data_IF_513114769855
#
_entry.id   IF_513114769855
#
_cell.length_a   1.000
_cell.length_b   1.000
_cell.length_c   1.000
_cell.angle_alpha   90.00
_cell.angle_beta   90.00
_cell.angle_gamma   90.00
#
_symmetry.space_group_name_H-M   'P 1'
#
loop_
_entity.id
_entity.type
_entity.pdbx_description
1 polymer ?
#
# COMPACT_ATOMS: atom_id res chain seq x y z
N UNK A 1 -9.47 -4.34 -7.15
CA UNK A 1 -10.13 -2.77 -7.98
C UNK A 1 -8.59 -2.88 -8.51
N UNK A 2 -8.51 -2.85 -9.93
CA UNK A 2 -7.13 -2.43 -10.54
C UNK A 2 -6.63 -0.63 -9.84
N UNK A 3 -5.97 -0.67 -9.26
CA UNK A 3 -5.33 0.89 -8.49
C UNK A 3 -5.43 1.54 -10.25
N UNK A 4 -6.01 2.26 -11.00
CA UNK A 4 -5.26 3.46 -11.91
C UNK A 4 -4.31 3.97 -11.16
N UNK A 5 -3.12 3.11 -12.00
CA UNK A 5 -1.57 3.76 -11.98
C UNK A 5 -1.54 5.08 -11.97
N UNK A 6 -2.36 5.85 -12.57
CA UNK A 6 -2.65 7.16 -12.44
C UNK A 6 -2.65 7.79 -11.23
N UNK A 7 -1.98 8.05 -10.83
CA UNK A 7 -2.10 9.80 -9.68
C UNK A 7 -3.14 9.75 -9.08
N UNK A 8 -4.40 9.58 -8.15
CA UNK A 8 -5.54 10.12 -7.76
C UNK A 8 -5.30 11.34 -7.88
N UNK A 9 -6.84 11.45 -9.10
CA UNK A 9 -6.64 13.28 -9.39
C UNK A 9 -6.96 14.41 -8.25
N UNK A 10 -6.05 14.77 -7.51
CA UNK A 10 -6.58 15.24 -5.93
C UNK A 10 -5.92 17.23 -6.21
N UNK A 11 -5.56 17.54 -7.88
CA UNK A 11 -5.77 18.71 -8.17
C UNK A 11 -6.88 18.84 -9.64
N UNK A 12 -7.55 20.07 -9.25
CA UNK A 12 -8.02 20.65 -10.36
C UNK A 12 -6.68 21.38 -11.27
N UNK A 13 -5.94 21.08 -11.33
CA UNK A 13 -4.79 21.76 -12.40
C UNK A 13 -4.19 20.33 -12.94
N UNK A 14 -3.80 20.40 -14.08
CA UNK A 14 -2.95 18.90 -14.94
C UNK A 14 -1.76 19.32 -14.07
N UNK A 15 -0.69 18.12 -14.78
CA UNK A 15 0.76 18.04 -14.12
C UNK A 15 1.41 18.92 -15.04
N UNK A 16 2.70 19.63 -14.80
CA UNK A 16 3.76 19.61 -15.73
C UNK A 16 4.28 18.64 -16.15
N UNK A 17 4.86 19.56 -17.43
CA UNK A 17 5.68 18.14 -18.33
C UNK A 17 6.66 17.80 -17.20
N UNK A 18 7.39 18.77 -16.55
CA UNK A 18 8.42 17.97 -15.66
C UNK A 18 8.24 16.98 -14.65
N UNK A 19 6.95 16.70 -14.09
CA UNK A 19 6.03 15.96 -13.27
C UNK A 19 6.20 14.80 -13.79
N UNK A 20 5.42 15.10 -14.77
CA UNK A 20 5.35 13.93 -16.22
C UNK A 20 6.90 12.95 -16.48
N UNK A 21 7.76 13.17 -16.43
CA UNK A 21 8.65 13.40 -16.16
C UNK A 21 9.57 12.28 -15.09
N UNK A 22 9.11 13.06 -14.03
CA UNK A 22 9.91 11.94 -12.72
C UNK A 22 8.56 10.95 -12.34
N UNK A 23 7.40 11.23 -13.05
CA UNK A 23 6.50 9.90 -12.70
C UNK A 23 6.98 8.33 -13.62
N UNK A 24 7.46 9.34 -14.99
CA UNK A 24 7.78 8.15 -16.02
C UNK A 24 9.19 7.97 -16.04
N UNK A 25 9.83 8.65 -15.16
CA UNK A 25 11.40 7.90 -15.18
C UNK A 25 12.26 8.60 -16.02
N UNK A 26 11.48 9.47 -17.09
CA UNK A 26 11.73 10.15 -18.30
C UNK A 26 13.35 10.92 -17.85
N UNK A 27 14.02 10.38 -17.53
CA UNK A 27 15.32 11.27 -17.27
C UNK A 27 15.77 12.53 -18.43
N UNK A 28 16.14 12.17 -19.67
CA UNK A 28 16.66 12.71 -20.82
C UNK A 28 15.58 13.70 -20.96
N UNK A 29 14.55 14.11 -21.26
CA UNK A 29 13.10 14.56 -20.51
C UNK A 29 13.12 15.94 -19.32
N UNK A 30 13.75 14.63 -18.71
CA UNK A 30 13.42 15.80 -17.78
C UNK A 30 14.60 16.66 -17.07
N UNK A 31 15.99 16.40 -17.71
CA UNK A 31 17.40 17.08 -17.70
C UNK A 31 16.73 17.97 -19.01
N UNK A 32 16.59 17.63 -20.43
CA UNK A 32 16.23 18.90 -20.99
C UNK A 32 15.32 20.20 -20.44
N UNK A 33 14.14 19.67 -19.87
CA UNK A 33 13.24 20.49 -18.89
C UNK A 33 13.78 21.55 -18.51
N UNK A 34 14.86 20.99 -17.69
CA UNK A 34 15.86 21.75 -16.72
C UNK A 34 16.52 22.82 -16.96
N UNK A 35 17.05 22.01 -18.13
CA UNK A 35 18.85 23.43 -18.75
C UNK A 35 17.92 23.72 -19.48
N UNK A 36 16.92 24.10 -20.24
CA UNK A 36 16.35 24.65 -21.62
C UNK A 36 15.29 25.35 -21.48
N UNK A 37 14.37 25.33 -20.51
CA UNK A 37 13.52 26.07 -20.01
C UNK A 37 12.88 26.36 -18.41
N UNK A 38 14.58 26.06 -17.33
CA UNK A 38 14.91 26.44 -15.88
C UNK A 38 13.07 26.11 -15.22
N UNK A 39 12.78 24.44 -15.54
CA UNK A 39 11.07 24.08 -14.95
C UNK A 39 11.51 24.07 -13.51
N UNK A 40 10.94 24.42 -12.82
CA UNK A 40 10.66 24.54 -11.60
C UNK A 40 10.66 22.79 -10.92
N UNK A 41 11.46 22.75 -10.26
CA UNK A 41 11.43 21.30 -8.85
C UNK A 41 10.08 21.54 -8.36
N UNK A 42 9.08 21.50 -8.51
CA UNK A 42 7.76 21.06 -7.11
C UNK A 42 7.90 19.87 -6.36
N UNK A 43 7.12 19.84 -5.17
CA UNK A 43 7.15 18.55 -4.29
C UNK A 43 6.80 17.72 -4.95
N UNK A 44 5.52 17.86 -6.03
CA UNK A 44 4.92 16.50 -6.79
C UNK A 44 6.09 16.02 -7.82
N UNK A 45 7.28 16.53 -8.28
CA UNK A 45 8.42 15.78 -8.76
C UNK A 45 9.16 15.29 -7.93
N UNK A 46 9.49 15.68 -7.08
CA UNK A 46 9.87 15.03 -5.81
C UNK A 46 9.10 13.52 -5.21
N UNK A 47 7.83 13.68 -5.27
CA UNK A 47 7.05 12.56 -4.71
C UNK A 47 6.80 11.51 -5.88
N UNK A 48 6.67 12.26 -7.05
CA UNK A 48 6.85 11.24 -8.23
C UNK A 48 7.86 10.61 -8.68
N UNK A 49 9.03 11.15 -8.29
CA UNK A 49 10.57 10.61 -8.85
C UNK A 49 10.49 9.21 -8.02
N UNK A 50 10.12 9.10 -6.53
CA UNK A 50 10.04 8.15 -6.03
C UNK A 50 8.80 7.05 -6.42
N UNK A 51 8.20 7.74 -7.41
CA UNK A 51 7.02 5.94 -8.09
C UNK A 51 7.87 5.86 -9.05
N UNK A 52 8.28 6.86 -10.21
CA UNK A 52 8.76 6.77 -11.31
C UNK A 52 10.21 5.46 -10.84
N UNK A 53 10.28 5.24 -9.59
CA UNK A 53 11.79 4.49 -9.78
C UNK A 53 12.70 5.12 -9.76
N UNK A 54 13.01 6.16 -10.60
CA UNK A 54 14.11 6.55 -11.37
C UNK A 54 15.49 7.12 -9.91
N UNK A 55 16.08 6.85 -9.60
CA UNK A 55 17.36 7.44 -8.91
C UNK A 55 18.13 8.77 -9.22
N UNK A 56 18.26 8.83 -10.31
CA UNK A 56 18.65 10.21 -11.13
C UNK A 56 17.98 11.30 -10.76
N UNK A 57 16.77 10.97 -11.33
CA UNK A 57 15.89 12.10 -10.83
C UNK A 57 15.31 12.46 -9.40
N UNK A 58 15.12 11.01 -8.74
CA UNK A 58 15.33 11.55 -7.43
C UNK A 58 15.87 12.67 -6.80
N UNK A 59 17.46 11.62 -7.00
CA UNK A 59 18.54 12.63 -6.58
C UNK A 59 18.61 14.18 -7.02
N UNK A 60 18.12 14.26 -8.23
CA UNK A 60 18.39 15.76 -8.14
C UNK A 60 17.03 16.62 -7.56
N UNK A 61 15.62 16.03 -7.46
CA UNK A 61 15.06 16.47 -6.62
C UNK A 61 14.97 17.02 -5.14
N UNK A 62 15.50 15.92 -4.17
CA UNK A 62 16.73 16.32 -3.15
C UNK A 62 16.82 17.11 -3.14
N UNK A 63 17.71 17.99 -3.85
CA UNK A 63 18.96 18.59 -3.63
C UNK A 63 17.62 20.08 -3.61
N UNK A 64 16.15 20.02 -3.54
CA UNK A 64 15.07 21.21 -3.82
C UNK A 64 14.36 21.08 -2.54
N UNK A 65 13.78 19.98 -2.74
CA UNK A 65 12.74 19.20 -1.81
C UNK A 65 12.95 18.14 -0.78
N UNK A 66 12.11 18.37 0.23
CA UNK A 66 12.39 17.03 1.67
C UNK A 66 11.39 16.08 1.05
N UNK A 67 11.64 15.17 1.34
CA UNK A 67 10.40 14.03 1.27
C UNK A 67 9.74 14.39 2.36
N UNK A 68 8.54 13.48 2.09
CA UNK A 68 7.03 13.68 2.53
C UNK A 68 6.48 12.27 2.79
N UNK A 69 5.52 11.98 3.63
CA UNK A 69 4.85 10.87 4.02
C UNK A 69 4.69 10.31 2.40
N UNK A 70 3.81 11.09 1.28
CA UNK A 70 3.68 10.35 -0.05
C UNK A 70 4.91 9.91 -0.42
N UNK A 71 6.46 10.15 -0.17
CA UNK A 71 7.37 9.69 -1.00
C UNK A 71 7.61 8.39 -0.67
N UNK A 72 6.99 8.07 0.90
CA UNK A 72 7.48 6.45 1.48
C UNK A 72 6.11 5.57 0.81
N UNK A 73 4.67 6.19 0.23
CA UNK A 73 3.81 5.60 -0.27
C UNK A 73 4.22 5.35 -1.76
N UNK A 74 4.82 6.01 -2.14
CA UNK A 74 5.18 6.24 -3.64
C UNK A 74 6.08 5.10 -3.69
N UNK A 75 7.61 5.07 -2.84
CA UNK A 75 8.37 4.35 -3.34
C UNK A 75 7.79 2.62 -2.66
N UNK A 76 6.79 2.90 -2.02
CA UNK A 76 6.03 1.12 -1.49
C UNK A 76 5.29 0.93 -2.38
N UNK A 77 4.78 2.09 -3.29
CA UNK A 77 3.62 1.20 -4.58
C UNK A 77 5.00 1.02 -6.07
N UNK A 78 5.86 2.01 -5.90
CA UNK A 78 6.57 1.38 -7.60
C UNK A 78 7.52 0.42 -6.87
N UNK A 79 7.29 -0.77 -5.67
CA UNK A 79 7.84 -2.14 -5.60
C UNK A 79 9.47 -1.67 -5.50
N UNK A 80 10.06 -0.50 -5.21
CA UNK A 80 11.18 -0.07 -5.18
C UNK A 80 11.58 -0.04 -3.48
N UNK A 81 12.24 -1.32 -2.87
CA UNK A 81 12.54 -1.55 -1.26
C UNK A 81 13.64 -1.08 -1.04
N UNK A 82 14.57 -0.25 -2.49
CA UNK A 82 16.14 0.42 -1.49
C UNK A 82 15.91 1.96 -1.43
N UNK A 83 14.37 2.62 -2.28
CA UNK A 83 13.55 3.68 -1.74
C UNK A 83 13.21 3.75 -0.55
N UNK A 84 12.45 2.69 -0.16
CA UNK A 84 12.33 2.30 0.92
C UNK A 84 12.54 3.03 2.34
N UNK A 85 13.92 1.25 2.35
CA UNK A 85 14.79 1.80 3.19
C UNK A 85 15.65 2.33 2.94
N UNK A 86 15.99 3.17 2.17
CA UNK A 86 16.60 4.96 1.84
C UNK A 86 15.90 5.63 2.87
N UNK A 87 14.27 6.02 2.78
CA UNK A 87 13.93 6.75 3.23
C UNK A 87 13.47 6.26 5.00
N UNK A 88 14.01 5.09 5.42
CA UNK A 88 13.70 4.59 6.72
C UNK A 88 14.83 4.82 7.42
N UNK A 89 16.18 4.81 6.66
CA UNK A 89 17.11 4.93 7.07
C UNK A 89 18.23 6.77 7.17
N UNK A 90 17.55 7.22 6.26
CA UNK A 90 18.55 8.61 5.96
C UNK A 90 17.54 9.71 6.41
N UNK A 91 16.58 9.26 6.49
CA UNK A 91 14.99 10.37 6.95
C UNK A 91 13.99 9.95 8.09
N UNK A 92 14.53 8.50 8.84
CA UNK A 92 13.48 7.78 9.99
C UNK A 92 12.15 7.76 10.10
N UNK A 93 11.91 7.71 8.43
CA UNK A 93 9.92 7.35 8.23
C UNK A 93 10.30 5.86 8.72
N UNK A 94 9.03 5.67 8.49
CA UNK A 94 7.92 4.36 9.38
C UNK A 94 7.58 4.10 7.85
N UNK A 95 7.69 2.77 7.86
CA UNK A 95 6.91 2.28 6.56
C UNK A 95 5.10 2.24 7.14
N UNK A 96 4.15 2.74 5.95
CA UNK A 96 3.34 2.18 6.69
C UNK A 96 2.39 1.28 5.63
N UNK A 97 1.91 0.45 6.17
CA UNK A 97 1.25 -0.69 6.15
C UNK A 97 -0.01 -1.31 5.08
N UNK A 98 -0.53 0.25 4.39
CA UNK A 98 -2.04 0.15 3.98
C UNK A 98 -1.27 -0.12 2.60
N UNK A 99 -0.29 0.99 2.04
CA UNK A 99 0.12 1.15 0.93
C UNK A 99 1.04 -0.29 0.31
N UNK A 100 1.68 -1.10 0.96
CA UNK A 100 2.11 -2.46 1.31
C UNK A 100 0.76 -3.22 0.59
N UNK A 101 0.01 -3.25 1.26
CA UNK A 101 -1.50 -4.24 1.44
C UNK A 101 -2.26 -4.05 -0.28
N UNK A 102 -1.95 -2.49 -0.57
CA UNK A 102 -2.52 -2.32 -1.53
C UNK A 102 -1.98 -2.12 -3.15
N UNK A 103 -1.01 -2.20 -3.00
CA UNK A 103 -0.03 -2.62 -4.11
C UNK A 103 0.23 -4.13 -3.75
N UNK A 104 -0.24 -4.80 -3.14
CA UNK A 104 0.63 -6.16 -3.29
C UNK A 104 1.95 -6.04 -2.75
N UNK A 105 2.37 -5.11 -2.40
CA UNK A 105 4.15 -4.91 -1.96
C UNK A 105 4.30 -5.94 -0.51
N UNK A 106 4.73 -7.43 -0.99
CA UNK A 106 5.16 -8.23 0.50
C UNK A 106 6.14 -7.83 0.50
N UNK A 107 7.66 -7.70 -0.23
CA UNK A 107 8.74 -7.23 0.55
C UNK A 107 8.37 -5.99 1.20
N UNK A 108 7.77 -4.62 0.77
CA UNK A 108 7.75 -3.65 2.15
C UNK A 108 6.77 -3.87 3.23
N UNK A 109 5.90 -4.94 3.09
CA UNK A 109 5.29 -5.30 4.43
C UNK A 109 5.92 -6.45 4.97
N UNK A 110 6.82 -6.93 4.83
CA UNK A 110 7.40 -7.83 5.76
C UNK A 110 8.89 -7.26 5.87
N UNK A 111 9.15 -5.89 5.81
CA UNK A 111 9.58 -4.95 5.95
C UNK A 111 9.47 -4.09 7.28
N UNK A 112 8.19 -3.63 7.18
CA UNK A 112 7.09 -2.93 7.56
C UNK A 112 6.83 -4.16 8.82
N UNK A 113 6.57 -5.67 8.94
CA UNK A 113 6.66 -6.30 10.71
C UNK A 113 7.97 -6.65 11.27
N UNK A 114 8.67 -6.45 10.08
CA UNK A 114 10.71 -6.47 11.06
C UNK A 114 10.77 -5.40 11.61
N UNK A 115 10.42 -4.20 11.16
CA UNK A 115 10.55 -3.11 12.18
C UNK A 115 9.62 -2.58 13.63
N UNK A 116 8.32 -3.35 13.80
CA UNK A 116 7.24 -3.21 14.30
C UNK A 116 6.70 -4.48 15.06
N UNK A 117 7.19 -5.31 14.62
CA UNK A 117 6.82 -6.70 15.10
C UNK A 117 5.57 -7.16 15.80
N UNK A 118 4.03 -5.85 14.76
CA UNK A 118 2.55 -6.05 15.05
C UNK A 118 2.20 -7.38 14.52
N UNK A 119 2.25 -8.04 15.10
CA UNK A 119 1.55 -9.38 14.31
C UNK A 119 0.18 -8.99 14.05
N UNK A 120 -0.28 -8.19 14.96
CA UNK A 120 -2.39 -8.03 15.36
C UNK A 120 -2.41 -7.02 14.14
N UNK A 121 -1.58 -6.37 13.54
CA UNK A 121 -1.85 -5.53 12.28
C UNK A 121 -1.55 -6.40 11.09
N UNK A 122 -0.20 -7.11 11.40
CA UNK A 122 0.32 -7.81 10.13
C UNK A 122 -0.64 -8.91 9.84
N UNK A 123 -1.40 -9.66 10.85
CA UNK A 123 -2.20 -10.51 10.60
C UNK A 123 -3.91 -9.64 9.89
N UNK A 124 -3.96 -8.54 10.22
CA UNK A 124 -5.56 -7.66 9.42
C UNK A 124 -4.61 -7.57 8.09
N UNK A 125 -3.80 -6.93 7.98
CA UNK A 125 -3.55 -6.28 6.72
C UNK A 125 -3.22 -7.88 5.89
N UNK A 126 -2.25 -9.03 5.72
CA UNK A 126 -2.23 -10.14 5.30
C UNK A 126 -3.34 -10.77 4.56
N UNK A 127 -4.72 -10.17 5.00
CA UNK A 127 -5.75 -10.49 4.25
C UNK A 127 -5.74 -10.12 2.84
N UNK A 128 -5.23 -8.68 2.55
CA UNK A 128 -5.03 -7.59 1.52
C UNK A 128 -4.16 -8.95 0.42
N UNK A 129 -3.28 -9.70 0.76
CA UNK A 129 -2.46 -10.41 -0.36
C UNK A 129 -3.40 -11.57 -0.24
N UNK A 130 -3.60 -12.37 -1.67
CA UNK A 130 -4.13 -13.60 -1.98
C UNK A 130 -3.43 -14.51 -1.73
N UNK A 131 -2.52 -15.18 -0.34
CA UNK A 131 -1.87 -15.79 0.39
C UNK A 131 -2.32 -16.49 1.48
N UNK A 132 -3.14 -17.07 1.36
CA UNK A 132 -3.60 -18.49 2.79
C UNK A 132 -2.79 -17.99 3.76
N UNK A 133 -1.46 -18.95 3.05
CA UNK A 133 -0.69 -19.37 3.84
C UNK A 133 0.29 -18.12 4.62
N UNK A 134 -0.02 -16.95 4.31
CA UNK A 134 0.80 -15.48 5.18
C UNK A 134 -0.34 -15.10 6.12
N UNK A 135 -1.35 -15.33 5.87
CA UNK A 135 -2.38 -15.35 7.24
C UNK A 135 -2.56 -16.17 8.27
N UNK A 136 -2.33 -17.69 7.82
CA UNK A 136 -1.52 -19.11 8.80
C UNK A 136 -0.54 -18.61 9.00
N UNK A 137 0.71 -18.00 8.97
CA UNK A 137 1.94 -17.67 9.17
C UNK A 137 1.29 -16.57 10.39
N UNK A 138 0.52 -15.38 10.48
CA UNK A 138 0.70 -15.06 11.48
C UNK A 138 -0.91 -15.27 12.77
N UNK A 139 -1.06 -16.29 11.81
CA UNK A 139 -2.36 -17.34 13.31
C UNK A 139 -1.41 -17.95 13.99
N UNK A 140 -0.19 -18.85 13.66
CA UNK A 140 0.92 -19.57 14.07
C UNK A 140 1.43 -18.98 15.24
N UNK A 141 1.70 -17.33 14.77
CA UNK A 141 2.35 -16.63 15.54
C UNK A 141 1.21 -16.20 16.98
N UNK A 142 -0.04 -16.65 17.48
CA UNK A 142 -0.87 -16.30 18.06
C UNK A 142 -2.07 -15.37 18.35
N UNK A 143 -1.99 -14.61 17.23
CA UNK A 143 -3.09 -13.53 17.12
C UNK A 143 -4.38 -14.08 16.40
N UNK A 144 -5.45 -13.54 17.47
CA UNK A 144 -6.60 -14.33 17.11
C UNK A 144 -7.90 -13.84 16.16
N UNK A 145 -8.10 -14.62 15.36
CA UNK A 145 -8.77 -14.54 13.79
C UNK A 145 -9.96 -13.14 14.36
N UNK A 146 -9.98 -13.69 15.30
CA UNK A 146 -11.44 -12.31 15.11
C UNK A 146 -11.05 -10.73 15.49
N UNK A 147 -9.69 -10.40 16.12
CA UNK A 147 -9.16 -9.88 16.12
C UNK A 147 -9.51 -8.35 15.63
N UNK A 148 -9.71 -7.01 16.37
CA UNK A 148 -10.21 -5.40 15.58
C UNK A 148 -9.48 -5.14 15.53
N UNK A 149 -8.88 -4.66 14.42
CA UNK A 149 -7.72 -2.99 13.90
C UNK A 149 -8.66 -2.08 13.57
N UNK A 150 -7.92 -0.97 13.00
CA UNK A 150 -8.42 0.58 12.40
C UNK A 150 -9.86 0.34 11.95
N UNK A 151 -9.33 -0.93 10.85
CA UNK A 151 -10.68 -0.75 9.78
C UNK A 151 -11.34 -2.32 9.86
N UNK A 152 -11.43 -2.81 11.14
CA UNK A 152 -11.70 -4.06 10.97
C UNK A 152 -11.30 -5.33 11.75
N UNK A 153 -11.77 -6.80 11.32
CA UNK A 153 -10.88 -7.63 11.73
C UNK A 153 -10.26 -7.90 9.78
N UNK A 154 -9.59 -8.65 10.07
CA UNK A 154 -9.00 -9.54 8.99
C UNK A 154 -10.13 -10.33 7.85
N UNK A 155 -11.35 -10.34 8.23
CA UNK A 155 -12.16 -10.67 7.28
C UNK A 155 -13.08 -9.57 6.50
N UNK A 156 -13.32 -8.42 7.19
CA UNK A 156 -13.68 -7.10 6.93
C UNK A 156 -12.72 -6.07 5.74
N UNK A 157 -11.38 -6.73 5.77
CA UNK A 157 -10.16 -6.43 4.79
C UNK A 157 -10.86 -7.41 3.93
N UNK A 158 -10.83 -8.50 3.87
CA UNK A 158 -10.79 -9.31 2.87
C UNK A 158 -12.05 -8.45 2.16
N UNK A 159 -13.12 -9.05 2.57
CA UNK A 159 -14.47 -8.18 2.23
C UNK A 159 -14.36 -6.83 1.47
N UNK A 160 -13.94 -6.09 1.77
CA UNK A 160 -13.44 -4.72 1.59
C UNK A 160 -12.79 -4.90 -0.06
N UNK A 161 -11.60 -5.91 -0.30
CA UNK A 161 -10.95 -5.75 -1.23
C UNK A 161 -10.94 -6.94 -2.13
N UNK A 162 -12.33 -7.42 -2.22
CA UNK A 162 -12.84 -8.73 -2.65
C UNK A 162 -11.81 -9.75 -3.06
N UNK A 163 -10.80 -10.08 -1.70
CA UNK A 163 -10.20 -10.86 -1.31
C UNK A 163 -10.93 -12.19 -1.62
N UNK A 164 -11.51 -13.16 -2.00
CA UNK A 164 -12.44 -14.36 -1.84
C UNK A 164 -11.88 -15.36 -1.67
N UNK A 165 -10.77 -16.04 -1.78
CA UNK A 165 -10.42 -16.87 -1.35
C UNK A 165 -9.71 -16.44 -0.25
N UNK A 166 -9.06 -15.57 0.53
CA UNK A 166 -9.04 -15.60 1.86
C UNK A 166 -9.81 -15.36 2.67
N UNK A 167 -11.40 -14.30 2.24
CA UNK A 167 -12.36 -14.43 2.79
C UNK A 167 -12.62 -16.26 3.40
N UNK A 168 -13.08 -16.87 2.40
CA UNK A 168 -13.20 -18.46 2.61
C UNK A 168 -12.02 -19.14 3.54
N UNK A 169 -10.91 -18.61 3.46
CA UNK A 169 -10.10 -19.35 4.51
C UNK A 169 -9.92 -18.56 5.73
N UNK A 170 -10.34 -17.25 5.87
CA UNK A 170 -10.90 -16.73 7.23
C UNK A 170 -12.11 -17.34 8.24
N UNK A 171 -12.93 -17.63 7.19
CA UNK A 171 -14.30 -18.01 7.96
C UNK A 171 -14.43 -19.70 8.44
N UNK A 172 -13.72 -20.49 7.50
CA UNK A 172 -12.95 -22.14 7.74
C UNK A 172 -11.96 -22.17 8.49
N UNK A 173 -11.89 -20.88 9.22
CA UNK A 173 -11.07 -21.00 10.51
C UNK A 173 -11.29 -20.31 11.50
N UNK A 174 -12.98 -19.96 12.05
CA UNK A 174 -13.27 -19.96 12.23
C UNK A 174 -13.61 -18.18 12.82
N UNK A 175 -13.40 -17.01 12.00
CA UNK A 175 -13.98 -15.94 11.38
C UNK A 175 -15.44 -16.30 11.65
N UNK A 176 -15.38 -14.66 12.73
CA UNK A 176 -17.52 -14.21 12.64
C UNK A 176 -17.46 -13.69 11.54
N UNK A 177 -18.87 -14.24 10.85
CA UNK A 177 -19.36 -13.02 9.85
C UNK A 177 -19.74 -11.84 10.71
N UNK A 178 -20.61 -12.13 11.47
CA UNK A 178 -21.13 -11.02 12.53
C UNK A 178 -20.60 -10.57 13.51
N UNK A 179 -19.99 -9.66 13.69
CA UNK A 179 -19.04 -9.06 14.89
C UNK A 179 -20.47 -7.43 15.12
N UNK A 180 -20.94 -8.36 16.22
CA UNK A 180 -22.22 -7.48 16.61
C UNK A 180 -22.02 -5.72 17.87
N UNK A 181 -20.65 -5.60 17.08
CA UNK A 181 -20.10 -4.56 17.82
C UNK A 181 -20.08 -3.23 16.39
N UNK A 182 -21.09 -2.40 15.83
CA UNK A 182 -21.86 -1.12 14.96
C UNK A 182 -20.57 0.21 14.87
N UNK A 183 -20.02 -0.58 13.93
CA UNK A 183 -19.37 0.88 13.19
C UNK A 183 -18.32 0.18 11.40
N UNK A 184 -19.14 -0.81 11.41
CA UNK A 184 -18.68 -0.90 10.07
C UNK A 184 -19.92 -2.06 9.40
N UNK A 185 -21.22 -1.25 8.31
CA UNK A 185 -21.88 -2.46 7.77
C UNK A 185 -21.17 -2.86 6.32
N UNK A 186 -20.09 -2.46 6.29
CA UNK A 186 -19.53 -3.14 5.00
C UNK A 186 -19.52 -4.70 4.46
N UNK A 187 -19.23 -5.55 5.84
CA UNK A 187 -19.38 -6.94 5.45
C UNK A 187 -20.16 -7.75 4.99
N UNK A 188 -21.15 -7.16 4.86
CA UNK A 188 -22.71 -7.75 4.61
C UNK A 188 -22.80 -7.88 3.15
N UNK A 189 -22.40 -6.71 2.12
CA UNK A 189 -22.75 -6.71 1.02
C UNK A 189 -21.70 -7.64 -0.24
N UNK A 190 -20.66 -8.42 -0.01
CA UNK A 190 -20.36 -8.73 -1.01
C UNK A 190 -19.44 -10.37 -0.60
N UNK A 191 -20.37 -10.84 0.70
CA UNK A 191 -20.93 -12.55 1.00
C UNK A 191 -22.04 -12.63 0.60
N UNK A 192 -22.59 -12.50 -1.50
CA UNK A 192 -23.26 -12.54 -1.56
C UNK A 192 -23.67 -14.40 -2.54
N UNK A 193 -24.39 -15.24 -1.67
CA UNK A 193 -24.53 -16.74 -1.66
C UNK A 193 -24.44 -17.31 -2.96
N UNK A 194 -22.99 -17.28 -3.80
CA UNK A 194 -23.18 -18.39 -4.60
C UNK A 194 -21.83 -19.37 -4.46
N UNK A 195 -22.07 -20.18 -3.49
CA UNK A 195 -21.52 -21.65 -3.05
C UNK A 195 -21.14 -21.81 -1.64
N UNK A 196 -21.26 -21.18 -0.73
CA UNK A 196 -21.51 -21.59 0.84
C UNK A 196 -22.64 -22.78 0.77
N UNK A 197 -21.77 -24.51 1.00
CA UNK A 197 -22.63 -25.21 1.42
C UNK A 197 -22.24 -25.34 2.85
N UNK A 198 -23.58 -24.40 3.39
CA UNK A 198 -23.51 -24.74 4.59
C UNK A 198 -24.02 -26.21 4.92
N UNK A 199 -23.21 -27.01 5.35
CA UNK A 199 -23.48 -28.14 5.91
C UNK A 199 -23.34 -28.45 7.77
N UNK A 200 -24.48 -28.62 8.02
CA UNK A 200 -25.05 -28.69 9.71
C UNK A 200 -24.20 -30.01 10.10
#
# INVERSE_FOLDING_TARGET
MTYSVYPPLHFKKGYTLLELCCYHGAVDCFKFLRTKFSSEITQECLEFSFLGGNQEIMGECLKYKKPCGYCMDNAIISHNIDFVTFLVNEYGYKIDVIPCGQSNNLESFLAYFDQTNNIHRCFAYSAMFEIPSLCEYFLSLGTNINIMGEFGSALHIAAKHNCIEIAEFLISHGAKINNNNNKSEEAHLFIKPHNIITKK
#
